data_IF_313783178923
#
_entry.id   IF_313783178923
#
_cell.length_a   1.000
_cell.length_b   1.000
_cell.length_c   1.000
_cell.angle_alpha   90.00
_cell.angle_beta   90.00
_cell.angle_gamma   90.00
#
_symmetry.space_group_name_H-M   'P 1'
#
loop_
_entity.id
_entity.type
_entity.pdbx_description
1 polymer ?
#
# COMPACT_ATOMS: atom_id res chain seq x y z
N UNK A 1 -6.73 -39.75 -20.61
CA UNK A 1 -5.89 -38.85 -20.67
C UNK A 1 -6.09 -37.59 -19.90
N UNK A 2 -5.72 -37.93 -18.62
CA UNK A 2 -5.64 -36.89 -17.91
C UNK A 2 -4.61 -35.72 -18.00
N UNK A 3 -5.34 -34.71 -18.01
CA UNK A 3 -4.49 -33.25 -18.18
C UNK A 3 -3.70 -32.69 -17.10
N UNK A 4 -2.50 -32.60 -17.10
CA UNK A 4 -2.58 -32.10 -15.69
C UNK A 4 -2.76 -30.36 -15.46
N UNK A 5 -3.33 -30.35 -14.29
CA UNK A 5 -3.46 -29.62 -13.77
C UNK A 5 -2.54 -28.78 -13.44
N UNK A 6 -2.20 -27.41 -14.01
CA UNK A 6 -1.09 -26.48 -13.68
C UNK A 6 -1.70 -25.51 -12.75
N UNK A 7 -0.78 -26.11 -11.45
CA UNK A 7 -0.59 -25.30 -10.59
C UNK A 7 -0.24 -23.62 -10.41
N UNK A 8 -1.42 -23.08 -10.66
CA UNK A 8 -0.68 -21.93 -10.44
C UNK A 8 -0.28 -20.92 -8.96
N UNK A 9 1.11 -21.61 -8.81
CA UNK A 9 1.79 -20.32 -7.96
C UNK A 9 1.72 -19.15 -8.09
N UNK A 10 0.54 -18.42 -7.03
CA UNK A 10 1.21 -17.08 -7.45
C UNK A 10 2.38 -16.19 -6.60
N UNK A 11 3.47 -16.52 -6.95
CA UNK A 11 4.65 -15.81 -6.15
C UNK A 11 4.70 -14.79 -6.65
N UNK A 12 4.27 -13.92 -5.75
CA UNK A 12 4.05 -12.59 -5.81
C UNK A 12 5.49 -12.29 -4.53
N UNK A 13 6.76 -12.17 -5.49
CA UNK A 13 8.07 -11.83 -5.21
C UNK A 13 7.42 -10.34 -5.16
N UNK A 14 7.62 -9.66 -3.58
CA UNK A 14 7.92 -8.61 -3.46
C UNK A 14 9.36 -8.46 -2.72
N UNK A 15 10.17 -8.52 -3.97
CA UNK A 15 11.64 -8.13 -3.63
C UNK A 15 11.40 -6.44 -2.82
N UNK A 16 11.81 -6.32 -1.73
CA UNK A 16 11.78 -5.17 -1.24
C UNK A 16 13.65 -4.60 -1.37
N UNK A 17 14.08 -3.28 -2.31
CA UNK A 17 14.84 -3.40 -2.52
C UNK A 17 16.30 -3.48 -1.05
N UNK A 18 17.04 -3.99 -1.61
CA UNK A 18 17.94 -4.26 -0.81
C UNK A 18 19.44 -3.46 -1.54
N UNK A 19 19.36 -2.23 -1.08
CA UNK A 19 20.42 -1.49 -1.34
C UNK A 19 21.18 -1.63 -0.61
N UNK A 20 22.33 -2.05 -0.38
CA UNK A 20 23.34 -2.29 0.25
C UNK A 20 24.69 -1.15 -0.22
N UNK A 21 24.65 -0.45 0.98
CA UNK A 21 25.61 0.69 1.30
C UNK A 21 26.83 0.09 2.00
N UNK A 22 27.72 -0.02 1.60
CA UNK A 22 29.32 -0.48 1.87
C UNK A 22 29.76 1.45 2.28
N UNK A 23 29.94 1.31 3.83
CA UNK A 23 30.30 2.89 3.79
C UNK A 23 31.88 2.84 4.62
N UNK A 24 32.53 3.52 3.99
CA UNK A 24 33.49 3.83 4.65
C UNK A 24 33.93 5.56 5.23
N UNK A 25 34.37 4.96 6.38
CA UNK A 25 33.89 6.25 7.58
C UNK A 25 35.54 7.67 7.26
N UNK A 26 35.26 8.52 8.12
CA UNK A 26 36.08 9.32 7.86
C UNK A 26 35.46 10.35 9.23
N UNK A 27 36.18 10.87 10.30
CA UNK A 27 36.05 11.32 11.16
C UNK A 27 36.85 12.81 10.92
N UNK A 28 36.40 13.85 10.80
CA UNK A 28 36.86 15.03 11.46
C UNK A 28 35.88 16.33 12.07
N UNK A 29 36.45 15.91 13.34
CA UNK A 29 36.10 17.16 14.51
C UNK A 29 36.58 18.73 13.78
N UNK A 30 35.94 19.52 14.16
CA UNK A 30 35.98 21.04 14.11
C UNK A 30 35.18 21.51 15.25
N UNK A 31 34.85 22.43 16.18
CA UNK A 31 34.68 23.60 16.90
C UNK A 31 34.68 24.71 16.53
N UNK A 32 33.99 25.53 16.30
CA UNK A 32 33.71 27.02 16.75
C UNK A 32 32.41 27.39 16.76
N UNK A 33 32.67 28.03 18.52
CA UNK A 33 31.73 29.71 18.89
C UNK A 33 32.49 30.40 18.02
N UNK A 34 31.34 31.46 17.88
CA UNK A 34 31.12 32.55 18.34
C UNK A 34 29.41 34.01 17.84
N UNK A 35 29.76 34.32 19.18
CA UNK A 35 28.43 35.14 18.94
C UNK A 35 28.65 36.39 18.34
N UNK A 36 27.33 36.81 17.78
CA UNK A 36 27.38 38.56 18.20
C UNK A 36 25.42 38.58 17.57
N UNK A 37 25.40 39.12 18.71
CA UNK A 37 24.37 40.06 18.81
C UNK A 37 23.75 41.43 17.91
N UNK A 38 23.18 41.46 17.18
CA UNK A 38 22.66 43.36 16.66
C UNK A 38 21.02 43.07 16.65
N UNK A 39 20.91 44.34 17.82
CA UNK A 39 19.33 44.37 17.68
C UNK A 39 19.59 45.94 16.39
N UNK A 40 18.03 45.91 15.48
CA UNK A 40 17.80 46.42 15.26
C UNK A 40 16.40 46.62 14.79
N UNK A 41 15.93 47.60 15.71
CA UNK A 41 14.49 48.19 15.11
C UNK A 41 14.10 48.16 13.93
N UNK A 42 12.34 47.61 13.78
CA UNK A 42 11.85 47.75 12.56
C UNK A 42 10.54 47.85 12.75
N UNK A 43 10.32 49.27 12.18
CA UNK A 43 8.90 49.70 11.93
C UNK A 43 7.83 48.90 11.52
N UNK A 44 6.58 48.48 11.65
CA UNK A 44 5.54 47.94 11.11
C UNK A 44 5.24 48.25 10.07
N UNK A 45 5.92 47.66 9.15
CA UNK A 45 5.45 47.55 7.83
C UNK A 45 4.12 47.16 7.94
N UNK A 46 3.10 47.45 7.07
CA UNK A 46 1.70 47.01 6.99
C UNK A 46 2.06 46.57 5.61
N UNK A 47 1.99 45.00 5.10
CA UNK A 47 2.49 44.50 4.46
C UNK A 47 0.84 43.70 4.46
N UNK A 48 0.13 43.80 3.38
CA UNK A 48 -1.01 43.42 2.97
C UNK A 48 -0.21 42.23 1.91
N UNK A 49 0.39 40.92 2.66
CA UNK A 49 0.36 39.99 1.81
C UNK A 49 -0.66 39.23 1.42
N UNK A 50 -0.98 39.51 -0.08
CA UNK A 50 -1.70 38.59 -0.73
C UNK A 50 -2.05 37.01 0.30
N UNK A 51 -2.78 36.02 0.41
CA UNK A 51 -2.69 35.03 0.93
C UNK A 51 -2.06 34.45 -0.37
N UNK A 52 -0.79 33.66 0.53
CA UNK A 52 0.17 32.56 -0.78
C UNK A 52 -0.85 31.25 -1.09
N UNK A 53 -1.43 31.48 -2.11
CA UNK A 53 -1.74 30.11 -2.77
C UNK A 53 -1.29 29.10 -2.37
N UNK A 54 -1.62 27.74 -1.64
CA UNK A 54 -1.25 26.70 -1.57
C UNK A 54 -0.34 26.16 -2.92
N UNK A 55 1.20 25.44 -3.09
CA UNK A 55 1.17 25.00 -4.57
C UNK A 55 0.38 24.03 -4.56
N UNK A 56 -0.26 23.11 -3.72
CA UNK A 56 -1.26 22.15 -3.79
C UNK A 56 -2.70 22.40 -4.33
N UNK A 57 -3.02 23.68 -4.16
CA UNK A 57 -4.67 23.81 -4.30
C UNK A 57 -4.63 23.55 -5.98
N UNK A 58 -5.94 22.96 -6.15
CA UNK A 58 -6.62 22.52 -7.70
C UNK A 58 -7.97 22.89 -7.43
N UNK A 59 -8.54 23.11 -8.70
CA UNK A 59 -10.03 23.03 -9.07
C UNK A 59 -10.70 21.93 -9.53
N UNK A 60 -11.51 21.18 -8.18
CA UNK A 60 -12.07 20.01 -8.73
C UNK A 60 -13.21 20.58 -10.17
N UNK A 61 -13.43 19.19 -10.88
CA UNK A 61 -13.99 19.26 -11.84
C UNK A 61 -15.66 20.02 -11.78
N UNK A 62 -16.39 19.72 -10.70
CA UNK A 62 -17.48 20.58 -10.37
C UNK A 62 -16.87 22.25 -9.48
N UNK A 63 -15.75 22.22 -10.39
CA UNK A 63 -15.47 23.95 -10.39
C UNK A 63 -15.31 24.66 -8.72
N UNK A 64 -15.35 23.56 -7.71
CA UNK A 64 -14.89 23.86 -6.36
C UNK A 64 -13.72 24.11 -6.01
N UNK A 65 -13.23 24.49 -4.81
CA UNK A 65 -11.81 24.31 -4.86
C UNK A 65 -10.74 22.82 -3.89
N UNK A 66 -10.14 22.10 -4.36
CA UNK A 66 -9.73 20.61 -3.74
C UNK A 66 -7.81 20.91 -3.55
N UNK A 67 -7.38 20.12 -3.33
CA UNK A 67 -6.25 19.75 -2.71
C UNK A 67 -5.58 18.72 -3.77
N UNK A 68 -3.72 18.71 -3.65
CA UNK A 68 -3.51 17.66 -3.75
C UNK A 68 -2.53 17.42 -2.13
N UNK A 69 -2.75 18.05 -1.36
CA UNK A 69 -2.02 17.86 -0.17
C UNK A 69 -1.61 16.28 0.42
N UNK A 70 -0.54 15.97 1.07
CA UNK A 70 -0.43 14.26 0.94
C UNK A 70 -1.72 14.31 2.38
N UNK A 71 -1.84 13.03 2.48
CA UNK A 71 -3.21 12.62 3.66
C UNK A 71 -4.35 13.21 3.17
N UNK A 72 -4.85 14.29 2.55
CA UNK A 72 -6.01 15.04 2.35
C UNK A 72 -6.63 14.25 1.24
N UNK A 73 -7.95 14.01 1.63
CA UNK A 73 -9.00 13.41 -0.08
C UNK A 73 -8.90 14.98 -0.67
N UNK A 74 -8.89 13.94 -2.18
CA UNK A 74 -8.78 14.84 -3.11
C UNK A 74 -9.89 14.98 -4.38
N UNK A 75 -10.33 15.46 -4.98
CA UNK A 75 -11.52 15.52 -6.09
C UNK A 75 -10.07 15.00 -7.66
N UNK A 76 -8.94 15.23 -7.48
CA UNK A 76 -8.29 14.46 -8.87
C UNK A 76 -8.22 13.56 -8.54
N UNK A 77 -8.62 13.04 -10.24
CA UNK A 77 -8.36 11.58 -10.83
C UNK A 77 -6.69 11.50 -11.03
N UNK A 78 -5.95 10.28 -10.73
CA UNK A 78 -4.77 9.71 -10.82
C UNK A 78 -4.74 10.06 -12.25
N UNK A 79 -2.94 10.21 -12.59
CA UNK A 79 -2.31 10.41 -13.51
C UNK A 79 -1.83 9.03 -14.12
N UNK A 80 -2.51 8.40 -15.08
CA UNK A 80 -2.16 7.21 -15.59
C UNK A 80 -1.34 7.13 -16.95
N UNK A 81 0.21 6.28 -16.96
CA UNK A 81 0.79 6.03 -18.07
C UNK A 81 1.17 4.60 -17.81
N UNK A 82 1.48 4.55 -19.53
CA UNK A 82 1.44 2.87 -19.89
C UNK A 82 2.54 2.35 -20.66
N UNK A 83 2.66 1.51 -20.85
CA UNK A 83 3.57 0.74 -21.96
C UNK A 83 3.05 1.12 -23.07
N UNK A 84 3.82 1.28 -24.47
CA UNK A 84 3.09 1.04 -25.72
C UNK A 84 2.32 -0.21 -26.02
N UNK A 85 2.48 -1.42 -25.93
CA UNK A 85 1.80 -2.55 -25.58
C UNK A 85 0.87 -2.90 -24.74
N UNK A 86 0.00 -2.23 -23.85
CA UNK A 86 -1.18 -1.82 -23.27
C UNK A 86 -2.11 -1.61 -24.00
N UNK A 87 -3.89 -1.85 -24.10
CA UNK A 87 -4.16 -1.85 -24.22
C UNK A 87 -5.21 -0.48 -23.22
N UNK A 88 -6.41 0.18 -24.22
CA UNK A 88 -6.92 1.31 -23.96
C UNK A 88 -7.94 0.42 -22.67
N UNK A 89 -8.58 -0.98 -23.48
CA UNK A 89 -9.38 -1.49 -22.05
C UNK A 89 -8.23 -1.94 -20.92
N UNK A 90 -7.54 -2.15 -20.79
CA UNK A 90 -6.49 -2.68 -19.85
C UNK A 90 -6.59 -1.61 -18.88
N UNK A 91 -6.43 -0.13 -19.13
CA UNK A 91 -6.22 0.84 -18.48
C UNK A 91 -7.51 1.60 -18.32
N UNK A 92 -8.57 1.43 -18.54
CA UNK A 92 -9.84 1.59 -18.49
C UNK A 92 -10.28 0.83 -17.39
N UNK A 93 -10.04 -0.33 -17.26
CA UNK A 93 -9.95 -1.89 -15.66
C UNK A 93 -9.78 -1.12 -15.05
N UNK A 94 -7.96 -0.35 -14.65
CA UNK A 94 -7.55 -0.43 -13.89
C UNK A 94 -8.35 0.92 -13.25
N UNK A 95 -8.89 1.90 -13.56
CA UNK A 95 -8.99 3.21 -13.40
C UNK A 95 -10.24 2.64 -13.07
N UNK A 96 -11.68 1.71 -13.65
CA UNK A 96 -12.27 1.44 -13.02
C UNK A 96 -12.24 0.95 -11.58
N UNK A 97 -11.33 0.05 -10.85
CA UNK A 97 -10.91 -0.73 -9.78
C UNK A 97 -10.59 0.83 -8.80
N UNK A 98 -9.57 0.85 -9.51
CA UNK A 98 -9.22 1.93 -8.54
C UNK A 98 -10.07 3.32 -8.22
N UNK A 99 -10.91 3.59 -9.08
CA UNK A 99 -12.64 4.28 -8.55
C UNK A 99 -13.43 3.39 -7.64
N UNK A 100 -13.61 2.43 -7.75
CA UNK A 100 -14.43 1.60 -6.77
C UNK A 100 -13.60 1.90 -5.40
N UNK A 101 -12.04 1.70 -5.21
CA UNK A 101 -11.50 1.40 -4.17
C UNK A 101 -11.30 3.09 -3.47
N UNK A 102 -11.30 4.06 -4.36
CA UNK A 102 -11.28 5.28 -4.19
C UNK A 102 -12.53 5.64 -3.17
N UNK A 103 -13.64 5.27 -4.32
CA UNK A 103 -15.08 5.52 -3.43
C UNK A 103 -15.12 4.84 -1.99
N UNK A 104 -14.66 3.63 -1.82
CA UNK A 104 -14.43 3.25 -0.47
C UNK A 104 -14.26 3.47 0.54
N UNK A 105 -12.68 4.16 0.31
CA UNK A 105 -11.92 4.58 1.62
C UNK A 105 -11.19 5.53 1.27
N UNK A 106 -12.02 6.74 0.69
CA UNK A 106 -11.76 8.08 0.00
C UNK A 106 -10.46 8.31 -0.96
N UNK A 107 -10.49 9.69 -1.66
CA UNK A 107 -9.13 9.44 -2.68
C UNK A 107 -8.41 10.29 -2.37
N UNK A 108 -7.33 9.84 -2.36
CA UNK A 108 -5.83 10.02 -1.97
C UNK A 108 -5.04 10.72 -3.25
N UNK A 109 -4.16 11.85 -3.08
CA UNK A 109 -3.27 11.69 -3.74
C UNK A 109 -2.08 12.59 -3.66
N UNK A 110 -1.09 13.13 -4.66
CA UNK A 110 -1.06 12.88 -6.15
C UNK A 110 -0.56 11.59 -6.13
N UNK A 111 -1.30 10.70 -7.10
CA UNK A 111 -1.34 9.42 -7.41
C UNK A 111 -1.13 9.29 -9.19
N UNK A 112 0.62 8.18 -9.11
CA UNK A 112 0.54 8.32 -10.80
C UNK A 112 0.71 6.56 -10.62
N UNK A 113 -0.48 6.42 -11.64
CA UNK A 113 -0.25 4.99 -12.29
C UNK A 113 0.56 4.60 -13.00
N UNK A 114 1.21 3.26 -12.99
CA UNK A 114 1.66 2.90 -14.21
C UNK A 114 1.43 1.45 -14.79
N UNK A 115 0.64 1.10 -15.78
CA UNK A 115 0.72 -0.19 -16.21
C UNK A 115 1.50 -0.72 -17.20
N UNK A 116 2.00 -1.66 -16.82
CA UNK A 116 3.23 -2.56 -17.80
C UNK A 116 2.82 -3.32 -18.07
N UNK A 117 3.22 -3.28 -19.26
CA UNK A 117 2.58 -4.84 -20.58
C UNK A 117 4.10 -5.59 -20.70
N UNK A 118 4.15 -6.28 -21.62
CA UNK A 118 5.18 -7.59 -22.00
C UNK A 118 6.20 -7.04 -22.84
N UNK A 119 6.14 -5.56 -23.64
CA UNK A 119 7.25 -5.06 -24.48
C UNK A 119 8.39 -4.29 -23.18
N UNK A 120 9.85 -5.28 -23.39
CA UNK A 120 10.86 -5.09 -22.35
C UNK A 120 10.94 -3.76 -22.94
N UNK A 121 10.79 -2.82 -24.13
CA UNK A 121 11.96 -1.79 -24.63
C UNK A 121 10.72 -0.90 -24.19
N UNK A 122 9.54 -0.83 -24.52
CA UNK A 122 8.50 -0.28 -24.28
C UNK A 122 8.83 0.13 -22.61
N UNK A 123 8.34 -0.52 -21.82
CA UNK A 123 8.78 -0.93 -20.37
C UNK A 123 10.09 0.47 -20.02
N UNK A 124 11.50 0.39 -20.62
CA UNK A 124 12.72 0.94 -20.81
C UNK A 124 12.10 2.69 -21.19
N UNK A 125 11.68 2.67 -22.29
CA UNK A 125 11.14 4.29 -22.73
C UNK A 125 9.84 4.61 -21.62
N UNK A 126 9.23 3.92 -20.89
CA UNK A 126 8.57 4.62 -19.85
C UNK A 126 9.43 5.11 -18.32
N UNK A 127 10.63 3.99 -18.53
CA UNK A 127 11.76 4.67 -17.02
C UNK A 127 12.05 5.92 -17.35
N UNK A 128 12.12 6.09 -19.10
CA UNK A 128 13.10 7.16 -19.28
C UNK A 128 12.40 8.32 -19.03
N UNK A 129 10.90 8.19 -19.30
CA UNK A 129 9.77 9.55 -19.55
C UNK A 129 9.80 9.52 -17.80
N UNK A 130 9.67 8.67 -16.92
CA UNK A 130 9.46 8.81 -15.95
C UNK A 130 10.29 9.68 -15.00
N UNK A 131 11.59 9.05 -15.22
CA UNK A 131 12.56 10.10 -14.86
C UNK A 131 12.74 11.38 -15.38
N UNK A 132 12.89 11.83 -16.75
CA UNK A 132 12.35 12.91 -17.44
C UNK A 132 11.67 14.09 -16.52
N UNK A 133 10.56 13.38 -16.32
CA UNK A 133 9.19 14.24 -16.05
C UNK A 133 9.12 14.48 -14.87
N UNK A 134 10.09 13.63 -13.56
CA UNK A 134 10.31 14.27 -12.03
C UNK A 134 11.43 14.52 -12.05
N UNK A 135 12.57 14.96 -13.05
CA UNK A 135 13.66 15.51 -13.16
C UNK A 135 12.76 17.34 -13.47
N UNK A 136 11.82 17.11 -14.32
CA UNK A 136 10.98 18.67 -14.42
C UNK A 136 10.31 19.15 -13.63
N UNK A 137 9.63 18.19 -12.88
CA UNK A 137 9.27 18.36 -11.81
C UNK A 137 9.63 19.30 -10.32
N UNK A 138 10.46 18.50 -10.19
CA UNK A 138 11.21 18.59 -9.28
C UNK A 138 12.87 18.95 -8.99
N UNK A 139 13.49 19.53 -8.35
CA UNK A 139 14.63 20.37 -8.69
C UNK A 139 15.43 19.39 -7.93
N UNK A 140 15.34 18.69 -6.79
CA UNK A 140 15.76 17.85 -6.07
C UNK A 140 15.89 16.48 -6.25
N UNK A 141 15.18 16.10 -7.69
CA UNK A 141 14.78 14.90 -8.07
C UNK A 141 16.48 14.28 -7.98
N UNK A 142 16.93 13.02 -7.60
CA UNK A 142 18.36 12.20 -8.05
C UNK A 142 18.26 11.40 -8.41
N UNK A 143 19.19 11.64 -10.22
CA UNK A 143 19.07 10.71 -10.95
C UNK A 143 19.61 9.19 -10.66
N UNK A 144 20.41 9.69 -9.61
CA UNK A 144 21.16 7.85 -9.89
C UNK A 144 20.62 7.45 -8.08
N UNK A 145 19.66 7.85 -8.07
CA UNK A 145 18.50 7.25 -6.90
C UNK A 145 17.20 7.98 -7.22
N UNK A 146 16.36 8.11 -7.71
CA UNK A 146 15.29 8.01 -8.50
C UNK A 146 15.39 7.69 -9.60
N UNK A 147 15.62 7.07 -10.27
CA UNK A 147 16.01 6.47 -12.05
C UNK A 147 15.93 5.71 -12.29
N UNK A 148 16.00 4.82 -12.89
CA UNK A 148 16.15 3.30 -13.01
C UNK A 148 17.61 3.54 -13.77
N UNK A 149 18.16 2.36 -13.61
CA UNK A 149 19.40 2.43 -13.70
C UNK A 149 20.09 0.73 -13.61
N UNK A 150 21.28 0.76 -14.62
CA UNK A 150 21.83 -1.02 -14.12
C UNK A 150 21.34 -1.61 -12.97
N UNK A 151 21.45 -1.10 -12.06
CA UNK A 151 20.96 -2.14 -10.89
C UNK A 151 19.62 -1.73 -10.04
N UNK A 152 19.05 -0.69 -10.60
CA UNK A 152 17.50 -0.62 -9.95
C UNK A 152 16.61 -0.50 -11.49
N UNK A 153 15.90 -1.52 -11.28
CA UNK A 153 14.71 -1.46 -12.55
C UNK A 153 13.68 -0.86 -11.92
N UNK A 154 12.83 0.21 -12.06
CA UNK A 154 11.56 0.49 -11.57
C UNK A 154 9.86 -0.80 -12.39
N UNK A 155 10.12 -0.35 -13.84
CA UNK A 155 9.59 -0.83 -14.40
C UNK A 155 9.82 -2.48 -15.01
N UNK A 156 10.52 -2.23 -15.85
CA UNK A 156 11.33 -3.66 -16.38
C UNK A 156 11.28 -4.67 -15.83
N UNK A 157 11.31 -4.51 -14.25
CA UNK A 157 11.15 -6.09 -13.79
C UNK A 157 9.78 -6.60 -13.89
N UNK A 158 8.65 -5.78 -13.94
CA UNK A 158 7.54 -6.22 -14.12
C UNK A 158 7.13 -7.25 -15.50
N UNK A 159 7.92 -6.57 -16.13
CA UNK A 159 7.82 -7.60 -17.96
C UNK A 159 8.11 -8.86 -17.34
N UNK A 160 8.82 -9.40 -16.90
CA UNK A 160 9.36 -11.03 -16.22
C UNK A 160 8.46 -11.27 -15.38
N UNK A 161 8.14 -10.50 -14.34
CA UNK A 161 7.65 -11.17 -12.58
C UNK A 161 6.32 -10.73 -12.88
N UNK A 162 5.59 -9.80 -13.59
CA UNK A 162 4.40 -9.80 -13.43
C UNK A 162 4.22 -8.99 -11.68
N UNK A 163 3.04 -8.82 -11.11
CA UNK A 163 2.58 -8.54 -9.78
C UNK A 163 1.98 -6.77 -9.79
N UNK A 164 2.32 -6.19 -9.25
CA UNK A 164 1.91 -4.83 -8.51
C UNK A 164 2.63 -4.60 -7.17
N UNK A 165 2.46 -3.19 -7.29
CA UNK A 165 3.33 -2.60 -6.42
C UNK A 165 3.09 -1.11 -5.81
N UNK A 166 3.34 -0.37 -4.71
CA UNK A 166 2.85 0.79 -4.23
C UNK A 166 4.77 1.26 -3.81
N UNK A 167 5.16 2.42 -4.07
CA UNK A 167 6.13 2.94 -3.84
C UNK A 167 5.53 4.70 -3.27
N UNK A 168 6.41 5.19 -2.30
CA UNK A 168 5.77 6.46 -1.80
C UNK A 168 7.17 7.46 -1.91
N UNK A 169 7.00 8.70 -2.56
CA UNK A 169 7.89 9.79 -2.76
C UNK A 169 7.23 11.12 -1.93
N UNK A 170 7.53 10.67 -0.37
CA UNK A 170 7.83 11.66 0.36
C UNK A 170 8.69 11.71 0.97
N UNK A 171 9.58 12.83 0.92
CA UNK A 171 10.62 12.59 1.10
C UNK A 171 10.98 14.13 1.77
N UNK A 172 11.98 14.40 2.89
CA UNK A 172 12.16 15.64 3.61
C UNK A 172 12.64 16.84 2.04
N UNK A 173 13.96 16.33 1.57
CA UNK A 173 14.35 16.84 0.02
C UNK A 173 13.53 17.20 -0.72
N UNK A 174 12.46 16.22 -1.35
CA UNK A 174 11.57 16.37 -2.35
C UNK A 174 10.32 17.95 -2.19
N UNK A 175 10.51 18.68 -3.14
CA UNK A 175 9.38 19.39 -3.35
C UNK A 175 8.11 19.04 -4.26
N UNK A 176 7.99 17.68 -4.62
CA UNK A 176 6.77 17.08 -5.03
C UNK A 176 6.44 15.62 -4.39
N UNK A 177 5.37 15.47 -3.09
CA UNK A 177 4.96 14.43 -2.92
C UNK A 177 4.07 13.67 -3.88
N UNK A 178 4.39 12.59 -3.80
CA UNK A 178 3.57 11.38 -4.70
C UNK A 178 3.47 9.90 -4.83
N UNK A 179 2.23 9.16 -4.62
CA UNK A 179 2.47 7.60 -5.01
C UNK A 179 2.60 7.17 -5.97
N UNK A 180 3.26 6.22 -6.02
CA UNK A 180 3.25 5.62 -7.59
C UNK A 180 2.90 3.91 -7.29
N UNK A 181 1.80 4.37 -8.14
CA UNK A 181 1.36 2.76 -8.34
C UNK A 181 1.24 1.56 -9.28
N UNK A 182 2.20 0.99 -9.39
CA UNK A 182 2.46 0.15 -10.38
C UNK A 182 1.61 -1.37 -10.84
N UNK A 183 0.80 -1.95 -12.11
CA UNK A 183 0.33 -2.70 -12.06
C UNK A 183 0.85 -3.55 -13.38
N UNK A 184 1.41 -4.98 -13.18
CA UNK A 184 1.78 -5.39 -14.52
C UNK A 184 0.48 -6.04 -15.16
N UNK A 185 0.19 -5.74 -16.65
CA UNK A 185 -0.80 -6.50 -17.63
C UNK A 185 -0.16 -7.90 -18.07
N UNK A 186 0.25 -8.42 -17.52
CA UNK A 186 0.52 -10.01 -17.29
C UNK A 186 0.11 -10.65 -16.66
N UNK A 187 0.74 -10.72 -15.28
CA UNK A 187 0.20 -11.37 -14.05
C UNK A 187 0.30 -10.35 -12.62
N UNK A 188 -1.02 -10.96 -12.49
CA UNK A 188 -2.49 -11.19 -13.14
C UNK A 188 -2.34 -10.33 -14.42
N UNK A 189 -2.80 -11.14 -15.88
CA UNK A 189 -3.64 -10.49 -16.78
C UNK A 189 -4.73 -9.75 -16.52
N UNK A 190 -5.19 -8.41 -17.65
CA UNK A 190 -6.51 -8.01 -17.52
C UNK A 190 -7.53 -8.93 -17.39
N UNK A 191 -7.60 -10.19 -18.27
CA UNK A 191 -8.84 -10.88 -18.12
C UNK A 191 -8.71 -11.97 -16.89
N UNK A 192 -8.06 -12.24 -16.07
CA UNK A 192 -8.16 -13.04 -14.91
C UNK A 192 -8.37 -12.14 -13.51
N UNK A 193 -9.15 -13.10 -13.35
CA UNK A 193 -10.48 -12.58 -11.83
C UNK A 193 -9.42 -11.83 -10.98
N UNK A 194 -8.26 -12.75 -11.01
CA UNK A 194 -7.33 -11.35 -9.71
C UNK A 194 -6.89 -10.23 -9.81
N UNK A 195 -6.98 -9.74 -11.45
CA UNK A 195 -6.42 -8.54 -11.91
C UNK A 195 -6.81 -7.48 -10.94
N UNK A 196 -8.53 -8.04 -10.70
CA UNK A 196 -8.72 -6.73 -9.88
C UNK A 196 -9.17 -6.76 -8.65
N UNK A 197 -8.67 -7.77 -7.91
CA UNK A 197 -8.63 -7.65 -6.45
C UNK A 197 -7.21 -7.28 -6.04
N UNK A 198 -5.91 -7.15 -7.15
CA UNK A 198 -4.65 -6.65 -6.85
C UNK A 198 -4.96 -5.44 -7.14
N UNK A 199 -5.90 -4.61 -7.97
CA UNK A 199 -5.89 -3.51 -8.09
C UNK A 199 -6.76 -2.43 -7.05
N UNK A 200 -7.35 -3.55 -6.07
CA UNK A 200 -7.59 -3.08 -5.12
C UNK A 200 -7.03 -3.41 -3.58
N UNK A 201 -6.61 -3.96 -3.70
CA UNK A 201 -4.63 -4.34 -2.44
C UNK A 201 -4.08 -3.31 -2.81
N UNK A 202 -3.50 -2.91 -4.16
CA UNK A 202 -2.61 -1.45 -4.56
C UNK A 202 -3.18 -0.41 -3.53
N UNK A 203 -4.29 -0.07 -4.70
CA UNK A 203 -5.12 0.87 -3.10
C UNK A 203 -5.21 1.09 -2.22
N UNK A 204 -5.65 -0.04 -1.36
CA UNK A 204 -5.70 -0.32 -0.19
C UNK A 204 -4.19 0.60 0.25
N UNK A 205 -2.76 0.24 -0.22
CA UNK A 205 -1.80 0.86 -0.17
C UNK A 205 -1.78 2.20 0.13
N UNK A 206 -2.28 2.69 -1.11
CA UNK A 206 -2.53 4.17 -1.10
C UNK A 206 -3.26 5.07 0.05
N UNK A 207 -4.18 4.62 0.40
CA UNK A 207 -5.28 4.38 1.78
C UNK A 207 -4.20 4.53 3.47
N UNK A 208 -3.57 3.58 3.28
CA UNK A 208 -2.75 3.23 4.28
C UNK A 208 -1.92 4.42 4.64
N UNK A 209 -0.72 4.79 3.38
CA UNK A 209 0.23 5.67 3.83
C UNK A 209 -0.05 7.14 3.28
N UNK A 210 -1.67 7.13 2.92
CA UNK A 210 -2.65 8.75 3.13
C UNK A 210 -2.82 8.90 4.55
N UNK A 211 -2.47 8.08 5.51
CA UNK A 211 -2.76 7.94 7.11
C UNK A 211 -1.37 8.15 7.63
N UNK A 212 -0.43 8.42 6.97
CA UNK A 212 1.22 8.67 7.87
C UNK A 212 1.84 10.41 6.99
N UNK A 213 1.57 11.44 8.03
CA UNK A 213 1.98 12.80 7.14
C UNK A 213 3.71 12.33 7.40
N UNK A 214 4.11 11.98 8.20
CA UNK A 214 5.52 11.75 8.34
C UNK A 214 6.44 10.86 7.68
N UNK A 215 6.29 10.55 6.40
CA UNK A 215 7.00 8.97 6.04
C UNK A 215 8.32 8.85 6.34
N UNK A 216 8.73 9.93 5.85
CA UNK A 216 10.43 9.96 5.42
C UNK A 216 11.26 11.11 5.78
N UNK A 217 11.64 11.40 7.25
CA UNK A 217 12.02 12.77 7.75
C UNK A 217 13.62 13.34 7.55
N UNK A 218 14.04 11.95 7.06
CA UNK A 218 15.68 11.46 7.28
C UNK A 218 16.10 11.47 6.57
N UNK A 219 17.81 11.95 5.67
CA UNK A 219 18.66 11.88 4.51
C UNK A 219 18.41 10.25 3.89
N UNK A 220 18.04 9.27 5.03
CA UNK A 220 18.34 8.40 5.25
C UNK A 220 17.00 7.01 4.98
N UNK A 221 16.31 6.41 4.00
CA UNK A 221 15.51 5.13 3.57
C UNK A 221 15.54 4.73 5.08
N UNK A 222 16.39 4.61 6.04
CA UNK A 222 16.22 4.00 7.33
C UNK A 222 15.66 4.28 8.51
N UNK A 223 15.07 5.88 8.16
CA UNK A 223 14.61 6.77 9.12
C UNK A 223 13.21 7.16 8.88
N UNK A 224 12.45 6.05 8.13
CA UNK A 224 11.12 6.50 7.85
C UNK A 224 10.29 6.12 8.70
N UNK A 225 9.51 7.28 9.46
CA UNK A 225 8.41 6.69 10.28
C UNK A 225 7.13 5.66 9.67
N UNK A 226 7.11 5.63 8.59
CA UNK A 226 6.48 4.64 8.28
C UNK A 226 6.48 3.24 8.50
N UNK A 227 7.81 2.51 8.46
CA UNK A 227 7.80 1.42 8.69
C UNK A 227 7.35 0.67 10.00
N UNK A 228 7.38 1.63 11.55
CA UNK A 228 6.96 1.02 12.11
C UNK A 228 5.33 1.40 12.89
N UNK A 229 4.79 2.36 12.10
CA UNK A 229 3.81 2.36 11.33
C UNK A 229 2.76 1.50 11.06
N UNK A 230 3.45 0.79 9.80
CA UNK A 230 3.10 -0.02 9.07
C UNK A 230 2.97 -1.93 9.75
N UNK A 231 3.60 -1.87 10.85
CA UNK A 231 3.61 -2.69 11.63
C UNK A 231 5.18 -3.74 11.62
N UNK A 232 5.86 -2.78 11.27
CA UNK A 232 7.64 -2.91 11.18
C UNK A 232 8.40 -3.08 10.28
N UNK A 233 9.46 -2.21 10.39
CA UNK A 233 10.75 -2.53 8.98
C UNK A 233 10.50 -3.70 8.71
N UNK A 234 10.29 -4.07 6.98
CA UNK A 234 10.69 -5.67 6.79
C UNK A 234 9.49 -6.28 7.13
N UNK A 235 8.43 -5.98 7.92
CA UNK A 235 7.75 -6.44 8.47
C UNK A 235 6.15 -6.54 8.15
N UNK A 236 5.70 -7.33 6.86
CA UNK A 236 4.50 -7.20 6.17
C UNK A 236 3.14 -7.32 6.59
N UNK A 237 3.05 -8.22 7.67
CA UNK A 237 2.08 -9.38 8.01
C UNK A 237 0.84 -8.31 8.53
N UNK A 238 0.87 -7.13 8.69
CA UNK A 238 -0.44 -5.97 8.74
C UNK A 238 -0.67 -5.41 7.81
N UNK A 239 0.24 -4.47 7.11
CA UNK A 239 -0.28 -3.71 5.64
C UNK A 239 -0.48 -4.73 4.61
N UNK A 240 0.07 -5.50 4.15
CA UNK A 240 -0.05 -6.33 3.42
C UNK A 240 -1.34 -7.70 3.43
N UNK A 241 -1.96 -8.07 4.98
CA UNK A 241 -2.77 -8.42 5.66
C UNK A 241 -3.68 -7.60 5.29
N UNK A 242 -3.69 -6.26 5.91
CA UNK A 242 -4.62 -5.64 5.71
C UNK A 242 -5.02 -5.15 4.56
N UNK A 243 -4.36 -4.81 3.79
CA UNK A 243 -4.34 -4.81 1.82
C UNK A 243 -4.77 -5.79 1.34
N UNK A 244 -4.69 -6.85 1.63
CA UNK A 244 -5.29 -8.06 1.64
C UNK A 244 -6.89 -8.86 1.48
N UNK A 245 -7.01 -8.50 2.90
CA UNK A 245 -8.38 -8.81 3.33
C UNK A 245 -9.63 -8.24 2.86
N UNK A 246 -9.12 -6.18 3.06
CA UNK A 246 -9.95 -5.65 2.58
C UNK A 246 -10.03 -5.60 0.92
N UNK A 247 -9.05 -5.90 0.26
CA UNK A 247 -9.09 -6.39 -1.19
C UNK A 247 -10.25 -7.24 -1.69
N UNK A 248 -10.26 -7.97 -1.21
CA UNK A 248 -10.68 -9.53 -1.15
C UNK A 248 -12.27 -9.14 -0.72
N UNK A 249 -12.43 -8.49 0.15
CA UNK A 249 -13.38 -7.75 1.18
C UNK A 249 -14.38 -7.20 0.15
N UNK A 250 -13.64 -6.38 -0.66
CA UNK A 250 -14.41 -4.89 -1.32
C UNK A 250 -14.76 -5.84 -2.81
N UNK A 251 -13.39 -6.55 -3.28
CA UNK A 251 -14.05 -7.20 -4.18
C UNK A 251 -15.39 -8.05 -4.54
N UNK A 252 -15.75 -9.24 -3.23
CA UNK A 252 -16.75 -9.90 -2.73
C UNK A 252 -18.43 -9.65 -3.04
N UNK A 253 -17.99 -7.82 -2.70
CA UNK A 253 -19.34 -7.20 -2.74
C UNK A 253 -19.84 -6.82 -3.73
N UNK A 254 -18.95 -6.93 -4.95
CA UNK A 254 -19.42 -6.21 -6.07
C UNK A 254 -20.26 -6.90 -7.14
N UNK A 255 -20.70 -6.11 -8.34
CA UNK A 255 -21.83 -6.83 -8.97
C UNK A 255 -21.31 -8.11 -9.96
N UNK A 256 -21.73 -9.04 -10.08
CA UNK A 256 -21.14 -10.49 -10.91
C UNK A 256 -20.29 -11.41 -10.28
N UNK A 257 -19.66 -10.62 -8.82
CA UNK A 257 -19.21 -11.85 -8.41
C UNK A 257 -19.70 -12.62 -7.68
N UNK A 258 -19.49 -13.90 -7.49
CA UNK A 258 -19.84 -14.89 -7.10
C UNK A 258 -20.14 -14.82 -5.64
N UNK A 259 -21.56 -15.22 -4.66
CA UNK A 259 -21.87 -14.76 -3.37
C UNK A 259 -20.80 -15.94 -2.87
N UNK A 260 -19.94 -16.51 -2.35
CA UNK A 260 -19.00 -17.25 -1.90
C UNK A 260 -18.20 -17.23 -1.85
N UNK A 261 -17.47 -15.59 -2.59
CA UNK A 261 -16.15 -16.00 -3.44
C UNK A 261 -15.18 -15.28 -2.22
N UNK A 262 -15.52 -14.81 -0.90
CA UNK A 262 -14.58 -14.42 0.27
C UNK A 262 -14.30 -15.54 0.75
N UNK A 263 -15.02 -16.18 0.92
CA UNK A 263 -15.56 -17.65 1.41
C UNK A 263 -14.51 -18.27 1.10
N UNK A 264 -14.51 -18.36 -0.35
CA UNK A 264 -13.61 -19.24 -1.20
C UNK A 264 -12.13 -18.97 -1.14
N UNK A 265 -11.75 -17.99 -1.32
CA UNK A 265 -10.61 -17.11 -1.45
C UNK A 265 -9.69 -17.32 0.62
N UNK A 266 -10.77 -17.19 1.01
CA UNK A 266 -10.07 -16.99 2.47
C UNK A 266 -9.98 -18.64 3.14
N UNK A 267 -10.51 -19.71 2.38
CA UNK A 267 -10.64 -20.98 2.64
C UNK A 267 -9.19 -21.11 1.63
N UNK A 268 -8.97 -21.02 0.86
CA UNK A 268 -7.45 -21.19 0.15
C UNK A 268 -6.43 -20.86 1.01
N UNK A 269 -6.23 -19.47 1.08
CA UNK A 269 -5.61 -18.91 2.28
C UNK A 269 -5.06 -19.78 3.44
N UNK A 270 -6.13 -20.34 4.04
CA UNK A 270 -6.34 -21.31 5.35
C UNK A 270 -5.18 -22.47 4.79
N UNK A 271 -6.11 -23.13 3.73
CA UNK A 271 -5.17 -24.27 3.43
C UNK A 271 -4.02 -24.44 2.81
N UNK A 272 -3.56 -23.06 2.42
CA UNK A 272 -1.83 -23.32 1.93
C UNK A 272 -1.26 -22.40 3.59
N UNK A 273 -1.68 -22.07 4.44
CA UNK A 273 -0.85 -21.30 5.04
C UNK A 273 -0.84 -21.59 6.82
N UNK A 274 -1.81 -22.35 7.34
CA UNK A 274 -2.67 -22.87 8.25
C UNK A 274 -1.02 -23.74 9.38
N UNK A 275 -1.25 -24.85 8.59
CA UNK A 275 -0.22 -26.27 8.64
C UNK A 275 1.43 -26.03 9.07
N UNK A 276 1.80 -24.78 7.80
CA UNK A 276 3.12 -24.16 8.20
C UNK A 276 3.25 -23.41 8.80
N UNK A 277 2.60 -22.37 9.37
CA UNK A 277 1.94 -21.13 10.64
C UNK A 277 2.13 -21.79 11.70
N UNK A 278 1.83 -22.85 11.83
CA UNK A 278 1.01 -23.59 13.66
C UNK A 278 2.51 -24.14 13.69
N UNK A 279 3.08 -25.08 12.74
CA UNK A 279 4.36 -25.89 12.71
C UNK A 279 5.69 -24.77 13.19
N UNK A 280 5.38 -23.45 13.13
CA UNK A 280 6.83 -22.49 13.35
C UNK A 280 6.74 -22.17 14.71
N UNK A 281 8.42 -21.46 15.07
CA UNK A 281 8.58 -20.57 16.89
C UNK A 281 8.02 -19.37 16.45
N UNK A 282 8.13 -18.72 15.02
CA UNK A 282 7.85 -17.61 15.27
C UNK A 282 6.72 -16.64 15.45
N UNK A 283 6.57 -15.73 15.72
CA UNK A 283 5.02 -15.25 15.69
C UNK A 283 4.89 -14.42 14.66
N UNK A 284 3.60 -14.10 14.27
CA UNK A 284 3.28 -13.40 13.25
C UNK A 284 3.78 -11.91 12.62
N UNK A 285 4.03 -10.99 13.44
CA UNK A 285 4.74 -9.76 13.43
C UNK A 285 6.12 -9.96 13.73
N UNK A 286 6.75 -10.83 13.66
CA UNK A 286 8.46 -11.17 13.12
C UNK A 286 8.50 -11.86 12.34
N UNK A 287 7.31 -12.13 11.29
CA UNK A 287 7.57 -12.94 9.68
C UNK A 287 7.99 -11.91 9.10
N UNK A 288 8.91 -12.41 7.69
CA UNK A 288 9.53 -10.96 7.00
C UNK A 288 8.64 -11.84 5.01
N UNK A 289 9.35 -11.19 4.38
CA UNK A 289 8.59 -11.27 3.23
C UNK A 289 9.49 -12.89 2.91
N UNK A 290 10.25 -12.92 2.99
CA UNK A 290 11.14 -14.60 2.96
C UNK A 290 10.94 -15.74 3.86
N UNK A 291 9.87 -15.50 4.60
CA UNK A 291 9.33 -16.54 5.48
C UNK A 291 8.61 -17.53 5.18
N UNK A 292 9.01 -18.77 5.25
CA UNK A 292 8.19 -20.25 4.26
C UNK A 292 6.95 -19.98 4.38
N UNK A 293 6.18 -19.39 5.73
CA UNK A 293 4.59 -19.42 5.18
C UNK A 293 4.26 -18.10 4.48
N UNK A 294 3.51 -17.87 3.97
CA UNK A 294 3.18 -16.66 3.20
C UNK A 294 2.53 -15.80 4.02
N UNK A 295 2.76 -14.58 4.42
CA UNK A 295 2.87 -13.79 5.25
C UNK A 295 1.49 -12.70 4.89
N UNK A 296 1.27 -12.87 3.48
CA UNK A 296 0.05 -12.21 3.53
C UNK A 296 -1.24 -13.12 3.42
N UNK A 297 -1.20 -14.28 3.66
CA UNK A 297 -2.29 -14.95 3.39
C UNK A 297 -2.59 -15.54 5.35
N UNK A 298 -1.38 -15.29 6.16
CA UNK A 298 -1.85 -15.31 7.48
C UNK A 298 -2.29 -13.65 8.09
N UNK A 299 -1.68 -12.70 7.14
CA UNK A 299 -1.98 -11.54 7.85
C UNK A 299 -3.58 -10.99 7.56
N UNK A 300 -3.79 -11.69 5.94
CA UNK A 300 -5.09 -11.48 6.05
C UNK A 300 -6.09 -12.34 6.78
N UNK A 301 -6.19 -13.39 7.27
CA UNK A 301 -6.34 -14.15 8.76
C UNK A 301 -6.74 -13.84 10.00
N UNK A 302 -5.49 -12.64 10.39
CA UNK A 302 -5.48 -12.12 11.13
C UNK A 302 -6.18 -10.94 11.40
N UNK A 303 -5.96 -10.50 10.29
CA UNK A 303 -7.31 -8.87 9.88
C UNK A 303 -8.70 -9.46 9.60
N UNK A 304 -8.71 -10.26 9.13
CA UNK A 304 -10.27 -11.09 8.93
C UNK A 304 -11.24 -11.08 10.79
N UNK A 305 -10.13 -12.20 11.64
CA UNK A 305 -9.80 -11.87 12.81
C UNK A 305 -10.26 -10.88 13.42
N UNK A 306 -9.64 -9.96 13.59
CA UNK A 306 -9.92 -8.67 14.16
C UNK A 306 -10.99 -7.38 13.84
N UNK A 307 -11.22 -7.68 12.87
CA UNK A 307 -12.56 -6.80 11.96
C UNK A 307 -13.76 -7.93 12.21
N UNK A 308 -13.77 -8.89 12.42
CA UNK A 308 -14.73 -10.08 13.40
C UNK A 308 -15.24 -9.35 14.53
N UNK A 309 -14.42 -9.28 15.42
CA UNK A 309 -14.10 -9.31 16.79
C UNK A 309 -14.75 -7.57 16.94
N UNK A 310 -13.77 -6.29 16.27
CA UNK A 310 -13.98 -5.14 16.98
C UNK A 310 -14.91 -4.43 16.09
N UNK A 311 -15.10 -4.97 14.74
CA UNK A 311 -15.73 -4.46 13.38
C UNK A 311 -14.90 -3.47 12.21
N UNK A 312 -14.96 -3.55 11.78
CA UNK A 312 -14.38 -2.45 10.47
C UNK A 312 -14.16 -1.16 10.37
N UNK A 313 -15.16 -0.66 10.87
CA UNK A 313 -15.18 0.93 11.86
C UNK A 313 -13.56 0.86 12.65
N UNK A 314 -14.00 -0.19 13.55
CA UNK A 314 -12.58 0.44 14.62
C UNK A 314 -11.33 0.31 13.74
N UNK A 315 -11.07 -0.56 12.57
CA UNK A 315 -9.91 -0.83 11.68
C UNK A 315 -9.94 0.47 10.90
N UNK A 316 -10.40 0.77 9.98
CA UNK A 316 -10.50 1.82 9.25
C UNK A 316 -10.53 3.37 9.86
N UNK A 317 -11.45 3.71 10.45
CA UNK A 317 -11.68 4.70 10.90
C UNK A 317 -10.63 5.42 12.48
N UNK A 318 -10.87 4.33 12.77
CA UNK A 318 -10.39 4.33 14.50
C UNK A 318 -8.68 3.97 14.28
N UNK A 319 -8.35 2.97 14.12
CA UNK A 319 -6.76 3.07 14.17
C UNK A 319 -5.84 3.48 13.08
N UNK A 320 -6.45 3.03 11.49
CA UNK A 320 -5.79 4.28 10.93
C UNK A 320 -5.90 6.09 11.20
N UNK A 321 -7.07 6.12 11.38
CA UNK A 321 -7.75 7.63 12.09
C UNK A 321 -6.52 8.10 13.31
N UNK A 322 -6.16 7.27 14.35
CA UNK A 322 -4.83 7.66 15.41
C UNK A 322 -3.51 7.14 15.23
N UNK A 323 -3.42 6.55 13.99
CA UNK A 323 -1.94 6.10 13.63
C UNK A 323 -1.10 6.92 13.68
N UNK A 324 -1.10 8.10 12.65
CA UNK A 324 -0.23 9.10 12.45
C UNK A 324 -0.12 9.70 14.14
N UNK A 325 -1.16 9.84 14.51
CA UNK A 325 -0.20 11.19 16.27
C UNK A 325 0.12 9.74 16.87
N UNK A 326 -0.41 8.79 17.54
CA UNK A 326 -0.60 7.77 18.36
C UNK A 326 0.84 6.72 18.13
N UNK A 327 1.03 6.29 17.04
CA UNK A 327 1.78 5.51 16.14
C UNK A 327 1.06 4.01 16.85
N UNK A 328 1.62 2.75 16.16
CA UNK A 328 1.08 1.78 15.83
C UNK A 328 0.69 1.05 17.24
N UNK A 329 1.47 0.89 17.84
CA UNK A 329 0.94 0.78 19.20
C UNK A 329 0.08 1.21 20.24
N UNK A 330 -0.32 2.59 20.45
CA UNK A 330 -1.30 2.71 21.28
C UNK A 330 -2.40 3.12 20.07
N UNK A 331 -2.10 3.25 18.95
CA UNK A 331 -3.27 3.43 18.01
C UNK A 331 -4.10 2.12 18.58
N UNK A 332 -3.47 0.52 18.23
CA UNK A 332 -3.81 -0.58 18.32
C UNK A 332 -4.68 -0.63 19.40
N UNK A 333 -4.19 -0.14 20.75
CA UNK A 333 -4.57 -1.14 21.81
C UNK A 333 -6.04 0.03 22.15
N UNK A 334 -5.60 1.47 22.07
CA UNK A 334 -7.14 2.13 22.21
C UNK A 334 -8.16 1.69 21.22
N UNK A 335 -7.83 1.01 19.79
CA UNK A 335 -8.80 0.77 18.99
C UNK A 335 -9.71 -0.38 18.89
N UNK A 336 -8.93 -1.54 19.41
CA UNK A 336 -9.06 -2.64 19.47
C UNK A 336 -8.94 -3.16 21.08
N UNK A 337 -8.93 -2.13 22.36
CA UNK A 337 -9.35 -2.58 23.36
C UNK A 337 -8.53 -3.50 24.00
N UNK A 338 -7.05 -3.86 23.60
CA UNK A 338 -6.25 -5.39 23.73
C UNK A 338 -5.01 -4.61 22.99
N UNK A 339 -4.17 -5.11 23.61
CA UNK A 339 -2.22 -5.27 23.22
C UNK A 339 -2.54 -5.87 21.96
N UNK A 340 -1.27 -5.39 20.84
CA UNK A 340 -0.96 -6.03 19.67
C UNK A 340 -0.79 -7.35 20.37
N UNK A 341 0.15 -7.75 21.15
CA UNK A 341 1.02 -9.48 21.82
C UNK A 341 -0.64 -10.10 22.56
N UNK A 342 -1.48 -9.34 22.91
CA UNK A 342 -2.90 -9.95 23.79
C UNK A 342 -3.55 -10.73 22.31
N UNK A 343 -3.86 -9.75 21.45
CA UNK A 343 -4.61 -10.33 20.38
C UNK A 343 -3.45 -11.33 19.36
N UNK A 344 -2.13 -11.08 19.38
CA UNK A 344 -1.47 -12.10 18.42
C UNK A 344 -1.45 -13.50 19.02
N UNK A 345 -1.91 -13.43 20.52
CA UNK A 345 -1.43 -14.90 21.33
C UNK A 345 -3.10 -15.38 20.87
N UNK A 346 -4.35 -14.71 21.01
CA UNK A 346 -5.51 -14.93 21.08
C UNK A 346 -5.96 -15.90 19.70
N UNK A 347 -5.18 -14.84 18.37
CA UNK A 347 -5.25 -15.53 16.86
C UNK A 347 -4.51 -17.00 17.12
N UNK A 348 -3.42 -16.92 17.14
CA UNK A 348 -2.36 -17.95 17.37
C UNK A 348 -3.39 -19.01 17.93
N UNK A 349 -4.30 -18.93 19.30
CA UNK A 349 -5.02 -19.66 19.76
C UNK A 349 -6.37 -20.04 18.67
N UNK A 350 -6.76 -19.03 18.47
CA UNK A 350 -7.62 -19.15 17.13
C UNK A 350 -7.31 -20.12 15.89
N UNK A 351 -6.05 -19.97 14.95
CA UNK A 351 -5.47 -20.53 13.99
C UNK A 351 -5.50 -21.35 14.42
N UNK A 352 -4.93 -21.74 15.25
CA UNK A 352 -4.45 -23.65 15.57
C UNK A 352 -5.72 -24.40 15.18
N UNK A 353 -6.96 -24.17 15.81
CA UNK A 353 -8.07 -24.88 15.76
C UNK A 353 -8.09 -25.50 14.59
N UNK A 354 -9.26 -27.00 14.38
CA UNK A 354 -9.37 -27.27 12.71
C UNK A 354 -9.89 -26.08 12.34
N UNK A 355 -10.11 -26.35 10.59
CA UNK A 355 -10.07 -25.63 9.32
C UNK A 355 -11.60 -25.31 9.40
N UNK A 356 -12.06 -26.44 9.85
CA UNK A 356 -13.72 -26.39 10.03
C UNK A 356 -14.24 -25.10 11.05
N UNK A 357 -13.52 -24.73 12.26
CA UNK A 357 -14.02 -23.98 12.99
C UNK A 357 -13.40 -22.59 12.86
N UNK A 358 -12.68 -22.44 12.09
CA UNK A 358 -11.50 -21.16 11.37
C UNK A 358 -12.62 -20.63 10.86
N UNK A 359 -13.14 -21.92 9.74
CA UNK A 359 -13.99 -21.27 8.69
C UNK A 359 -15.10 -20.85 9.26
N UNK A 360 -15.73 -20.64 10.48
CA UNK A 360 -16.79 -20.50 10.72
C UNK A 360 -16.49 -18.56 10.61
N UNK A 361 -15.93 -18.10 10.44
CA UNK A 361 -15.46 -16.97 10.71
C UNK A 361 -16.34 -16.39 9.25
N UNK A 362 -16.50 -17.04 8.54
CA UNK A 362 -17.08 -17.28 7.03
C UNK A 362 -18.01 -18.16 6.80
N UNK A 363 -19.14 -18.38 7.33
CA UNK A 363 -20.64 -18.99 7.50
C UNK A 363 -21.48 -18.87 5.54
N UNK A 364 -21.35 -20.22 5.53
CA UNK A 364 -22.15 -20.62 4.08
C UNK A 364 -23.30 -19.76 3.69
N UNK A 365 -23.55 -18.80 2.26
CA UNK A 365 -24.43 -18.49 2.05
C UNK A 365 -25.77 -19.64 1.91
N UNK A 366 -26.49 -19.88 3.19
CA UNK A 366 -28.01 -20.81 2.82
C UNK A 366 -28.93 -20.34 1.95
N UNK A 367 -29.10 -20.94 0.71
CA UNK A 367 -30.04 -20.11 -0.32
C UNK A 367 -31.16 -20.39 0.38
N UNK A 368 -31.64 -21.10 1.29
CA UNK A 368 -32.84 -21.04 2.35
C UNK A 368 -33.40 -20.23 3.01
N UNK A 369 -33.29 -18.54 3.21
CA UNK A 369 -33.71 -17.32 3.68
C UNK A 369 -35.01 -16.44 3.11
N UNK A 370 -34.70 -16.77 1.48
CA UNK A 370 -35.80 -16.31 0.80
C UNK A 370 -37.01 -16.54 0.95
N UNK A 371 -38.03 -17.75 1.26
CA UNK A 371 -39.06 -18.17 1.19
C UNK A 371 -39.82 -17.74 2.55
N UNK A 372 -39.28 -17.12 3.37
CA UNK A 372 -39.76 -16.70 4.37
C UNK A 372 -40.58 -15.25 4.47
N UNK A 373 -40.71 -14.57 3.39
CA UNK A 373 -41.15 -12.76 3.50
C UNK A 373 -42.27 -13.16 2.37
N UNK A 374 -43.13 -13.93 2.08
CA UNK A 374 -43.97 -13.42 1.25
C UNK A 374 -45.85 -14.10 2.08
#
# INVERSE_FOLDING_TARGET
>A
MQKPLAFFLCLTFVLGSIAGCLGSGGDSNSDKEDDIAQDSDNEPGNSTTEPEVSPYAIICPDGTNGTLEWGVETCAEPEIFRTADVSNETVNLTLEWYNIAATEWGNFGPVEIYVIGEDLDAAKDLEDLYCERHKALDSNWNEEWDCANENYQIFTRYVDEGGAAISTFKRSYLEYDFMMMIMSAKYPGPEEEDYKPVTLHEYFHIFQHSQISDECSGDSRDTCERDPKMGGKDKPWFAEGGAEFMAQSLYSTQEGVRDNYLREVMQRKLDMSQEGYNSQDEELDQLGYDAEVNVYDVGAWFIAYLIHNEGESAFIDGFYGDLDELGFEVAFENNFNKTKGEYLAEFYTFFAQPAEDVMALFPEHSEDTEEQTK
#
